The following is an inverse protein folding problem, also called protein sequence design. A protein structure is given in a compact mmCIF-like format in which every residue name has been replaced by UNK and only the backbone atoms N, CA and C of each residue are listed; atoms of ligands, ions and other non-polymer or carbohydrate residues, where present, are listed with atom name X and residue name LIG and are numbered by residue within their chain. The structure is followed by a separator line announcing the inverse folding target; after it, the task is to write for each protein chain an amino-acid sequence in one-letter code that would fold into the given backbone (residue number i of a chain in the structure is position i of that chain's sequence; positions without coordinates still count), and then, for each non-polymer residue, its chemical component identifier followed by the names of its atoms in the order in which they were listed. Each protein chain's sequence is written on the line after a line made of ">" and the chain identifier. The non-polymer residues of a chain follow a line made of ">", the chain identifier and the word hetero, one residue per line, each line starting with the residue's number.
data_IF_206248284318
#
_entry.id   IF_206248284318
#
_cell.length_a   1.000
_cell.length_b   1.000
_cell.length_c   1.000
_cell.angle_alpha   90.00
_cell.angle_beta   90.00
_cell.angle_gamma   90.00
#
_symmetry.space_group_name_H-M   'P 1'
#
loop_
_entity.id
_entity.type
_entity.pdbx_description
1 polymer ?
#
# COMPACT_ATOMS: atom_id res chain seq x y z
N UNK A 1 -13.39 20.72 3.44
CA UNK A 1 -13.99 19.39 2.74
C UNK A 1 -12.84 18.76 1.77
N UNK A 2 -13.35 17.82 2.00
CA UNK A 2 -11.70 17.12 1.22
C UNK A 2 -12.75 16.85 -0.31
N UNK A 3 -11.57 17.06 -1.36
CA UNK A 3 -12.27 16.69 -3.00
C UNK A 3 -12.68 15.47 -2.94
N UNK A 4 -14.08 14.95 -3.06
CA UNK A 4 -14.48 13.55 -3.80
C UNK A 4 -14.43 13.65 -5.02
N UNK A 5 -13.79 12.28 -5.93
CA UNK A 5 -13.71 11.88 -6.79
C UNK A 5 -15.07 11.75 -7.08
N UNK A 6 -15.29 12.48 -8.46
CA UNK A 6 -16.51 12.75 -9.35
C UNK A 6 -16.25 11.87 -10.35
N UNK A 7 -17.60 10.75 -10.63
CA UNK A 7 -16.91 10.11 -11.73
C UNK A 7 -16.93 10.64 -13.60
N UNK A 8 -16.50 10.24 -14.07
CA UNK A 8 -16.75 11.02 -15.82
C UNK A 8 -15.82 9.67 -16.56
N UNK A 9 -16.26 10.10 -17.70
CA UNK A 9 -14.99 9.32 -18.79
C UNK A 9 -13.51 9.90 -18.66
N UNK A 10 -12.95 9.23 -18.89
CA UNK A 10 -11.40 9.99 -19.06
C UNK A 10 -11.55 9.41 -20.81
N UNK A 11 -10.90 10.56 -21.66
CA UNK A 11 -10.74 10.48 -23.06
C UNK A 11 -9.63 9.62 -23.13
N UNK A 12 -8.33 9.52 -22.30
CA UNK A 12 -7.56 8.91 -23.14
C UNK A 12 -7.61 8.25 -21.69
N UNK A 13 -7.08 6.69 -22.13
CA UNK A 13 -6.93 5.26 -20.92
C UNK A 13 -5.44 4.84 -20.59
N UNK A 14 -5.07 4.77 -19.55
CA UNK A 14 -4.45 3.84 -19.12
C UNK A 14 -4.71 2.31 -19.16
N UNK A 15 -3.10 1.49 -19.56
CA UNK A 15 -3.60 0.18 -19.96
C UNK A 15 -2.89 -0.65 -18.62
N UNK A 16 -3.88 -1.64 -18.48
CA UNK A 16 -3.40 -2.67 -17.42
C UNK A 16 -2.50 -3.78 -18.42
N UNK A 17 -1.59 -4.42 -17.90
CA UNK A 17 -0.72 -5.50 -17.94
C UNK A 17 -0.76 -6.91 -16.83
N UNK A 18 -0.29 -7.78 -17.77
CA UNK A 18 -0.09 -8.47 -16.28
C UNK A 18 1.31 -9.11 -16.43
N UNK A 19 2.28 -8.87 -15.21
CA UNK A 19 3.61 -9.90 -14.94
C UNK A 19 3.92 -10.91 -14.28
N UNK A 20 4.66 -11.53 -14.78
CA UNK A 20 4.78 -13.01 -14.34
C UNK A 20 6.36 -12.86 -13.85
N UNK A 21 6.35 -13.48 -12.48
CA UNK A 21 7.53 -13.45 -11.12
C UNK A 21 7.93 -14.35 -10.73
N UNK A 22 9.52 -15.22 -10.43
CA UNK A 22 9.37 -16.38 -9.94
C UNK A 22 9.45 -16.20 -8.34
N UNK A 23 9.18 -16.97 -7.36
CA UNK A 23 8.67 -16.84 -6.18
C UNK A 23 9.31 -18.03 -5.39
N UNK A 24 9.62 -18.44 -3.77
CA UNK A 24 9.01 -19.47 -3.24
C UNK A 24 8.18 -19.65 -2.44
N UNK A 25 7.15 -20.46 -2.35
CA UNK A 25 6.16 -21.01 -1.73
C UNK A 25 6.41 -21.20 -0.11
N UNK A 26 5.19 -21.29 0.31
CA UNK A 26 5.64 -21.83 2.29
C UNK A 26 6.65 -23.13 2.57
N UNK A 27 6.35 -23.70 1.66
CA UNK A 27 7.47 -25.20 1.47
C UNK A 27 8.95 -25.18 0.67
N UNK A 28 9.19 -23.69 0.78
CA UNK A 28 10.16 -23.53 -0.15
C UNK A 28 10.44 -24.18 -1.38
N UNK A 29 9.32 -24.31 -2.02
CA UNK A 29 8.84 -24.80 -3.63
C UNK A 29 9.26 -23.45 -4.56
N UNK A 30 9.59 -23.67 -5.24
CA UNK A 30 9.50 -22.60 -6.86
C UNK A 30 8.57 -22.68 -7.03
N UNK A 31 7.44 -21.39 -7.41
CA UNK A 31 6.16 -20.88 -7.99
C UNK A 31 6.65 -19.94 -9.12
N UNK A 32 5.70 -20.08 -9.72
CA UNK A 32 5.49 -19.04 -10.58
C UNK A 32 4.47 -18.04 -10.21
N UNK A 33 3.80 -17.00 -9.91
CA UNK A 33 3.32 -15.73 -9.65
C UNK A 33 2.80 -14.88 -10.60
N UNK A 34 1.65 -13.87 -10.64
CA UNK A 34 1.70 -13.03 -11.57
C UNK A 34 1.19 -11.35 -10.57
N UNK A 35 1.34 -10.33 -11.54
CA UNK A 35 0.91 -9.34 -10.85
C UNK A 35 0.13 -8.29 -11.61
N UNK A 36 -1.19 -7.51 -11.87
CA UNK A 36 -1.04 -6.72 -13.01
C UNK A 36 -0.68 -5.39 -12.79
N UNK A 37 -0.02 -4.57 -13.31
CA UNK A 37 0.66 -3.37 -13.76
C UNK A 37 -0.59 -2.32 -14.50
N UNK A 38 -1.17 -1.10 -13.91
CA UNK A 38 -1.49 -0.24 -14.65
C UNK A 38 -0.42 0.72 -15.15
N UNK A 39 -0.32 1.28 -16.18
CA UNK A 39 0.40 1.66 -16.95
C UNK A 39 -0.42 2.97 -17.24
N UNK A 40 0.17 4.50 -17.01
CA UNK A 40 -0.78 5.82 -17.02
C UNK A 40 -0.94 5.70 -19.06
N UNK A 41 -1.97 6.50 -19.15
CA UNK A 41 -2.26 7.22 -20.14
C UNK A 41 -0.57 8.25 -21.03
N UNK A 42 -0.22 7.67 -22.07
CA UNK A 42 0.77 8.07 -22.66
C UNK A 42 1.99 7.56 -22.05
N UNK A 43 2.04 6.34 -21.28
CA UNK A 43 3.28 5.14 -20.85
C UNK A 43 4.29 5.73 -21.90
N UNK A 44 5.52 6.19 -21.58
CA UNK A 44 6.50 5.93 -22.33
C UNK A 44 7.72 5.22 -21.53
N UNK A 45 8.49 4.19 -21.95
CA UNK A 45 9.06 2.95 -21.47
C UNK A 45 10.93 3.78 -21.44
N UNK A 46 11.08 4.97 -21.66
CA UNK A 46 11.87 6.20 -21.41
C UNK A 46 12.23 6.65 -20.26
N UNK A 47 11.16 7.05 -19.46
CA UNK A 47 10.73 7.64 -18.69
C UNK A 47 10.83 7.20 -17.36
N UNK A 48 11.19 7.79 -16.47
CA UNK A 48 11.08 7.30 -15.02
C UNK A 48 9.61 7.42 -14.33
N UNK A 49 9.08 6.20 -13.64
CA UNK A 49 8.12 6.61 -13.02
C UNK A 49 7.76 6.13 -11.76
N UNK A 50 7.73 7.09 -10.84
CA UNK A 50 7.00 6.58 -9.21
C UNK A 50 6.14 5.64 -9.29
N UNK A 51 6.27 4.46 -8.20
CA UNK A 51 5.88 2.95 -8.14
C UNK A 51 4.83 2.94 -6.89
N UNK A 52 3.85 2.63 -7.13
CA UNK A 52 2.74 2.25 -5.93
C UNK A 52 1.96 0.80 -6.14
N UNK A 53 2.35 -0.47 -5.38
CA UNK A 53 2.36 -1.59 -4.95
C UNK A 53 0.92 -1.55 -3.75
N UNK A 54 -0.23 -1.82 -4.72
CA UNK A 54 -1.49 -1.94 -3.73
C UNK A 54 -2.24 -3.36 -3.47
N UNK A 55 -2.35 -3.90 -2.62
CA UNK A 55 -2.59 -5.26 -2.14
C UNK A 55 -3.95 -5.11 -1.56
N UNK A 56 -4.84 -7.04 -2.20
CA UNK A 56 -6.29 -6.75 -1.91
C UNK A 56 -6.94 -7.00 -1.05
N UNK A 57 -7.51 -6.78 -0.47
CA UNK A 57 -8.75 -7.43 0.86
C UNK A 57 -8.26 -8.90 1.09
N UNK A 58 -8.93 -9.62 2.22
CA UNK A 58 -9.25 -11.37 2.23
C UNK A 58 -9.83 -12.00 1.48
N UNK A 59 -9.29 -12.91 0.62
CA UNK A 59 -10.03 -13.50 -0.34
C UNK A 59 -9.91 -13.09 -1.62
N UNK A 60 -9.49 -11.85 -1.84
CA UNK A 60 -9.20 -11.27 -3.28
C UNK A 60 -7.99 -12.15 -3.86
N UNK A 61 -8.16 -10.99 -5.17
CA UNK A 61 -6.74 -11.72 -5.98
C UNK A 61 -6.39 -10.04 -6.90
N UNK A 62 -4.97 -10.55 -8.09
CA UNK A 62 -4.79 -9.42 -8.54
C UNK A 62 -6.16 -8.21 -9.02
N UNK A 63 -6.62 -8.73 -9.27
CA UNK A 63 -7.94 -8.33 -10.41
C UNK A 63 -8.82 -7.13 -9.40
N UNK A 64 -8.98 -7.27 -8.13
CA UNK A 64 -9.64 -6.72 -7.58
C UNK A 64 -9.92 -5.25 -7.18
N UNK A 65 -8.27 -4.83 -7.54
CA UNK A 65 -8.56 -3.04 -7.71
C UNK A 65 -8.46 -2.69 -9.10
N UNK A 66 -7.86 -2.72 -10.01
CA UNK A 66 -7.80 -2.62 -11.51
C UNK A 66 -8.91 -2.76 -12.58
N UNK A 67 -9.61 -3.74 -11.80
CA UNK A 67 -10.80 -4.80 -13.32
C UNK A 67 -12.06 -4.59 -11.91
N UNK A 68 -11.88 -4.85 -11.30
CA UNK A 68 -13.10 -5.20 -10.23
C UNK A 68 -13.63 -3.87 -9.58
N UNK A 69 -12.92 -2.89 -9.38
CA UNK A 69 -12.97 -1.27 -8.75
C UNK A 69 -12.77 0.08 -9.52
N UNK A 70 -13.65 0.65 -9.22
CA UNK A 70 -13.50 2.00 -10.00
C UNK A 70 -12.26 2.55 -10.16
N UNK A 71 -11.09 1.81 -9.61
CA UNK A 71 -9.26 2.77 -9.47
C UNK A 71 -9.31 3.21 -10.25
N UNK A 72 -9.19 2.40 -11.77
CA UNK A 72 -8.54 2.13 -12.93
C UNK A 72 -8.85 3.52 -13.66
N UNK A 73 -10.49 4.00 -13.50
CA UNK A 73 -11.15 4.93 -14.41
C UNK A 73 -10.45 6.18 -13.47
N UNK A 74 -10.85 6.54 -12.15
CA UNK A 74 -10.16 6.88 -10.89
C UNK A 74 -8.41 7.82 -11.48
N UNK A 75 -7.37 7.03 -11.45
CA UNK A 75 -6.21 7.16 -11.85
C UNK A 75 -6.55 7.97 -13.24
N UNK A 76 -7.01 7.28 -14.23
CA UNK A 76 -6.79 7.59 -16.00
C UNK A 76 -7.49 9.37 -15.53
N UNK A 77 -8.54 9.66 -14.71
CA UNK A 77 -9.22 10.89 -14.79
C UNK A 77 -7.91 11.58 -14.00
N UNK A 78 -7.82 11.46 -13.00
CA UNK A 78 -7.05 11.87 -11.94
C UNK A 78 -5.73 12.49 -12.59
N UNK A 79 -4.73 11.56 -13.15
CA UNK A 79 -4.07 12.24 -14.51
C UNK A 79 -4.06 12.96 -15.46
N UNK A 80 -5.28 13.09 -16.11
CA UNK A 80 -5.92 13.59 -17.00
C UNK A 80 -6.21 15.18 -16.52
N UNK A 81 -6.90 15.65 -15.17
CA UNK A 81 -7.16 16.64 -14.63
C UNK A 81 -5.99 17.27 -14.09
N UNK A 82 -4.27 16.48 -13.99
CA UNK A 82 -3.25 17.00 -13.45
C UNK A 82 -3.61 17.29 -12.00
N UNK A 83 -3.90 16.00 -11.62
CA UNK A 83 -4.71 16.43 -10.20
C UNK A 83 -3.53 15.26 -9.46
N UNK A 84 -2.71 14.11 -10.04
CA UNK A 84 -1.93 13.29 -9.99
C UNK A 84 -1.12 12.66 -11.10
N UNK A 85 0.07 12.91 -10.96
CA UNK A 85 1.40 12.75 -11.17
C UNK A 85 1.51 11.39 -12.11
N UNK A 86 1.70 11.49 -13.48
CA UNK A 86 1.66 9.80 -14.04
C UNK A 86 2.73 9.00 -12.67
N UNK A 87 1.94 7.61 -12.73
CA UNK A 87 2.80 6.50 -11.73
C UNK A 87 2.52 5.21 -12.25
N UNK A 88 3.20 4.16 -11.66
CA UNK A 88 2.49 2.75 -12.21
C UNK A 88 2.28 2.58 -11.19
N UNK A 89 1.13 1.45 -11.18
CA UNK A 89 0.30 0.86 -9.93
C UNK A 89 0.55 -0.97 -10.25
N UNK A 90 1.26 -1.66 -9.13
CA UNK A 90 0.90 -3.13 -9.33
C UNK A 90 0.07 -3.78 -8.19
N UNK A 91 -0.80 -4.39 -8.92
CA UNK A 91 -1.89 -5.23 -8.00
C UNK A 91 -1.27 -6.21 -7.59
N UNK A 92 -0.80 -7.01 -6.65
CA UNK A 92 -0.17 -8.46 -6.53
C UNK A 92 -1.12 -8.96 -5.42
N UNK A 93 -0.69 -10.45 -5.18
CA UNK A 93 -1.13 -11.18 -4.53
C UNK A 93 -0.73 -12.06 -3.09
N UNK A 94 -0.78 -11.99 -2.43
CA UNK A 94 -0.20 -13.08 -1.20
C UNK A 94 -0.26 -14.54 -1.31
N UNK A 95 -1.16 -14.59 -2.07
CA UNK A 95 -1.76 -15.94 -2.09
C UNK A 95 -0.67 -16.61 -3.22
N UNK A 96 -0.61 -17.55 -3.02
CA UNK A 96 -0.06 -18.93 -3.94
C UNK A 96 -1.28 -19.87 -4.52
N UNK A 97 -1.34 -19.77 -5.96
CA UNK A 97 -2.14 -20.76 -6.62
C UNK A 97 -2.32 -22.22 -6.23
N UNK A 98 -3.04 -22.65 -6.39
CA UNK A 98 -3.25 -24.03 -5.66
C UNK A 98 -3.37 -24.21 -3.99
N UNK A 99 -3.58 -22.92 -3.18
CA UNK A 99 -3.04 -23.34 -1.91
C UNK A 99 -4.52 -23.20 -1.15
N UNK A 100 -5.75 -22.68 -1.34
CA UNK A 100 -7.12 -22.73 -1.32
C UNK A 100 -7.47 -21.92 -0.23
N UNK A 101 -8.05 -21.31 -0.35
CA UNK A 101 -7.97 -19.82 0.83
C UNK A 101 -8.31 -20.13 2.21
N UNK A 102 -6.71 -19.85 2.76
CA UNK A 102 -6.69 -20.14 4.26
C UNK A 102 -7.74 -19.50 5.19
N UNK A 103 -8.18 -19.60 6.37
CA UNK A 103 -8.91 -19.54 7.68
C UNK A 103 -8.08 -18.29 7.65
N UNK A 104 -8.41 -17.21 8.33
CA UNK A 104 -8.18 -15.71 8.90
C UNK A 104 -6.42 -15.98 9.33
N UNK A 105 -6.44 -16.65 10.50
CA UNK A 105 -5.65 -16.89 10.94
C UNK A 105 -4.33 -17.29 10.13
N UNK A 106 -4.80 -17.99 9.22
CA UNK A 106 -3.60 -18.55 7.92
C UNK A 106 -2.97 -17.10 6.93
N UNK A 107 -4.14 -16.50 7.11
CA UNK A 107 -4.00 -14.87 5.82
C UNK A 107 -3.09 -14.65 6.34
N UNK A 108 -3.14 -14.25 8.17
CA UNK A 108 -1.95 -12.99 8.88
C UNK A 108 -0.58 -13.37 8.22
N UNK A 109 -0.32 -14.78 8.47
CA UNK A 109 1.08 -15.60 8.19
C UNK A 109 1.53 -15.42 6.94
N UNK A 110 0.62 -15.56 5.97
CA UNK A 110 1.12 -15.22 4.61
C UNK A 110 1.35 -13.37 4.44
N UNK A 111 0.41 -12.67 4.66
CA UNK A 111 1.17 -11.04 4.64
C UNK A 111 2.07 -10.86 5.27
N UNK A 112 2.72 -11.66 6.53
CA UNK A 112 3.99 -11.57 6.71
C UNK A 112 4.58 -12.53 6.15
N UNK A 113 4.57 -13.45 4.93
CA UNK A 113 5.53 -14.08 4.39
C UNK A 113 5.82 -13.65 3.25
N UNK A 114 4.57 -12.99 2.93
CA UNK A 114 4.84 -12.08 1.64
C UNK A 114 5.94 -10.98 1.73
N UNK A 115 6.66 -10.08 2.68
CA UNK A 115 7.24 -9.47 2.83
C UNK A 115 8.55 -9.42 2.21
N UNK A 116 9.17 -10.69 2.57
CA UNK A 116 9.86 -10.93 1.86
C UNK A 116 10.34 -11.66 0.14
N UNK A 117 9.28 -11.98 0.12
CA UNK A 117 8.14 -12.24 -1.47
C UNK A 117 8.32 -10.81 -2.41
N UNK A 118 7.93 -9.73 -1.50
CA UNK A 118 7.75 -8.23 -2.05
C UNK A 118 9.06 -7.62 -2.30
N UNK A 119 10.01 -8.12 -1.64
CA UNK A 119 11.45 -7.23 -1.27
C UNK A 119 12.41 -7.72 -2.25
N UNK A 120 12.22 -9.14 -2.19
CA UNK A 120 13.30 -10.20 -2.78
C UNK A 120 12.62 -10.86 -4.62
N UNK A 121 11.47 -10.56 -4.80
CA UNK A 121 11.22 -11.13 -5.71
C UNK A 121 10.39 -10.16 -7.09
N UNK A 122 8.97 -9.53 -6.59
CA UNK A 122 8.20 -9.02 -7.12
C UNK A 122 8.90 -7.48 -7.35
N UNK A 123 9.13 -7.00 -6.65
CA UNK A 123 9.62 -5.46 -6.61
C UNK A 123 10.93 -5.65 -7.78
N UNK A 124 12.33 -6.66 -7.31
CA UNK A 124 12.88 -6.82 -8.66
C UNK A 124 12.31 -7.19 -9.64
N UNK A 125 11.37 -8.01 -10.17
CA UNK A 125 11.13 -8.61 -11.46
C UNK A 125 10.15 -7.13 -12.42
N UNK A 126 9.64 -6.28 -11.05
CA UNK A 126 8.80 -5.20 -11.93
C UNK A 126 9.90 -4.12 -12.21
N UNK A 127 10.65 -3.72 -11.66
CA UNK A 127 11.39 -2.75 -11.46
C UNK A 127 12.46 -2.92 -12.62
N UNK A 128 12.92 -4.30 -13.17
CA UNK A 128 13.91 -4.74 -14.10
C UNK A 128 13.04 -4.24 -15.44
N UNK A 129 11.72 -4.78 -15.69
CA UNK A 129 11.00 -4.78 -16.62
C UNK A 129 10.22 -3.40 -16.90
N UNK A 130 10.06 -2.46 -15.88
CA UNK A 130 9.29 -1.01 -15.92
C UNK A 130 10.33 -0.09 -15.66
N UNK A 131 10.55 0.86 -16.23
CA UNK A 131 11.20 1.88 -15.76
C UNK A 131 10.52 2.33 -14.52
N UNK A 132 11.44 2.71 -13.52
CA UNK A 132 11.45 3.24 -12.38
C UNK A 132 12.57 4.59 -11.65
N UNK A 133 12.49 4.72 -10.80
CA UNK A 133 13.87 5.45 -10.13
C UNK A 133 14.85 4.78 -9.45
N UNK A 134 14.27 3.51 -9.72
CA UNK A 134 15.76 2.57 -9.15
C UNK A 134 16.25 2.18 -10.67
N UNK A 135 18.02 2.35 -10.31
CA UNK A 135 18.93 2.86 -11.21
C UNK A 135 19.03 1.34 -11.56
N UNK A 136 19.05 0.41 -10.48
CA UNK A 136 19.32 -1.17 -10.35
C UNK A 136 18.48 -1.42 -8.98
N UNK A 137 18.08 -2.97 -9.13
CA UNK A 137 17.62 -3.23 -8.80
C UNK A 137 18.26 -4.43 -6.97
N UNK A 138 19.05 -4.28 -7.11
CA UNK A 138 20.04 -4.51 -5.69
C UNK A 138 19.54 -4.17 -4.38
N UNK A 139 19.91 -4.35 -3.19
CA UNK A 139 19.28 -3.71 -2.25
C UNK A 139 19.93 -2.44 -1.90
N UNK A 140 21.15 -1.85 -2.57
CA UNK A 140 21.49 -0.78 -2.30
C UNK A 140 20.39 0.67 -3.42
N UNK A 141 20.56 -0.01 -4.70
CA UNK A 141 19.47 0.97 -5.75
C UNK A 141 17.85 0.68 -5.30
N UNK A 142 17.06 -0.15 -4.41
CA UNK A 142 15.94 0.28 -4.03
C UNK A 142 16.09 0.97 -2.76
N UNK A 143 16.96 0.56 -2.01
CA UNK A 143 17.15 1.94 -0.81
C UNK A 143 17.25 2.71 -1.48
N UNK A 144 18.31 3.32 -2.46
CA UNK A 144 18.27 4.56 -2.84
C UNK A 144 17.47 5.80 -3.65
N UNK A 145 16.25 4.68 -4.01
CA UNK A 145 14.88 5.00 -4.70
C UNK A 145 13.57 4.94 -3.94
N UNK A 146 13.61 4.31 -2.20
CA UNK A 146 12.87 4.30 -1.69
C UNK A 146 11.62 5.38 -1.70
N UNK A 147 12.11 6.40 -1.73
CA UNK A 147 11.21 7.90 -1.89
C UNK A 147 10.22 7.62 -3.19
N UNK A 148 10.78 6.63 -4.34
CA UNK A 148 9.91 6.55 -5.30
C UNK A 148 8.93 5.84 -5.56
N UNK A 149 8.58 4.67 -3.97
CA UNK A 149 8.21 3.55 -3.95
C UNK A 149 7.26 3.39 -3.06
N UNK A 150 5.93 3.33 -3.25
CA UNK A 150 4.47 3.51 -2.23
C UNK A 150 4.15 1.68 -2.28
N UNK A 151 3.46 1.54 -0.59
CA UNK A 151 2.85 0.15 -0.46
C UNK A 151 1.43 0.66 0.39
N UNK A 152 0.61 0.44 0.09
CA UNK A 152 -0.92 -0.01 0.49
C UNK A 152 -1.47 -0.87 0.63
N UNK A 153 -3.08 -1.09 1.01
CA UNK A 153 -4.01 -2.37 0.38
C UNK A 153 -5.04 -1.82 1.88
N UNK A 154 -6.04 -2.80 1.15
CA UNK A 154 -7.76 -2.75 1.71
C UNK A 154 -7.77 -4.23 2.66
N UNK A 155 -8.15 -3.86 4.07
CA UNK A 155 -8.34 -4.87 4.72
C UNK A 155 -7.30 -5.46 5.06
N UNK A 156 -7.25 -7.39 4.85
CA UNK A 156 -5.89 -7.64 5.12
C UNK A 156 -4.82 -7.03 4.11
N UNK A 157 -5.04 -6.52 2.98
CA UNK A 157 -4.44 -5.69 2.45
C UNK A 157 -3.39 -4.56 3.18
N UNK A 158 -4.34 -3.95 4.34
CA UNK A 158 -3.84 -3.11 5.35
C UNK A 158 -2.70 -3.60 6.14
N UNK A 159 -3.33 -5.05 6.95
CA UNK A 159 -2.32 -5.73 8.05
C UNK A 159 -0.98 -5.90 6.97
N UNK A 160 -1.17 -5.95 5.37
CA UNK A 160 -0.09 -6.60 4.64
C UNK A 160 1.11 -4.74 4.67
N UNK A 161 0.43 -3.62 5.01
CA UNK A 161 0.75 -2.85 4.53
C UNK A 161 1.68 -2.21 6.15
N UNK A 162 1.11 -2.78 7.19
CA UNK A 162 1.51 -2.53 8.57
C UNK A 162 3.13 -3.78 8.56
N UNK A 163 3.01 -4.32 7.55
CA UNK A 163 4.04 -5.55 8.13
C UNK A 163 5.03 -4.88 6.94
N UNK A 164 4.45 -4.72 5.76
CA UNK A 164 5.59 -3.83 4.90
C UNK A 164 6.00 -2.49 5.42
N UNK A 165 5.86 -1.74 6.24
CA UNK A 165 6.27 -0.60 7.44
C UNK A 165 7.35 -1.39 8.17
N UNK A 166 7.26 -2.18 8.97
CA UNK A 166 7.53 -3.23 9.43
C UNK A 166 9.02 -3.97 8.95
N UNK A 167 8.67 -4.28 8.10
CA UNK A 167 10.11 -5.21 6.86
C UNK A 167 10.34 -4.59 6.26
N UNK A 168 10.02 -4.15 5.46
CA UNK A 168 10.72 -3.23 4.14
C UNK A 168 9.98 -1.71 4.14
N UNK A 169 10.50 -1.05 5.25
CA UNK A 169 10.93 0.98 5.64
C UNK A 169 12.36 1.26 4.86
N UNK A 170 12.85 0.08 4.68
CA UNK A 170 14.30 0.20 4.04
C UNK A 170 14.29 0.13 2.60
N UNK A 171 13.69 -0.17 1.88
CA UNK A 171 13.33 0.20 0.14
C UNK A 171 11.83 0.87 -0.11
N UNK A 172 10.99 0.95 0.91
CA UNK A 172 9.94 1.75 0.71
C UNK A 172 9.53 3.05 1.68
N UNK A 173 9.13 4.32 0.68
CA UNK A 173 8.85 5.19 1.81
C UNK A 173 7.87 5.92 2.18
N UNK A 174 6.82 5.15 0.93
CA UNK A 174 5.06 5.64 1.45
C UNK A 174 4.43 4.30 2.15
N UNK A 175 3.62 4.73 2.77
CA UNK A 175 2.73 3.52 2.98
C UNK A 175 0.98 3.89 3.03
N UNK A 176 0.47 3.11 2.83
CA UNK A 176 -1.39 3.66 2.41
C UNK A 176 -2.11 2.30 2.90
N UNK A 177 -2.15 2.14 4.47
CA UNK A 177 -2.83 0.75 4.99
C UNK A 177 -4.66 1.92 5.43
N UNK A 178 -5.50 0.89 4.55
CA UNK A 178 -6.80 1.13 4.55
C UNK A 178 -8.20 0.06 4.85
N UNK A 179 -8.88 0.63 6.14
CA UNK A 179 -9.66 -0.11 6.62
C UNK A 179 -8.85 -1.59 7.15
N UNK A 180 -7.99 -1.09 7.90
CA UNK A 180 -7.76 -2.73 8.59
C UNK A 180 -5.80 -1.92 9.69
N UNK A 181 -6.06 -2.74 11.20
CA UNK A 181 -4.99 -2.63 11.77
C UNK A 181 -3.94 -3.54 11.93
N UNK A 182 -2.83 -3.05 12.62
CA UNK A 182 -1.64 -4.03 12.63
C UNK A 182 -2.14 -5.41 13.60
N UNK A 183 -1.86 -6.30 13.26
CA UNK A 183 -2.07 -7.62 13.62
C UNK A 183 -0.99 -8.57 14.27
N UNK A 184 0.35 -7.94 14.12
CA UNK A 184 1.55 -8.21 15.02
C UNK A 184 1.36 -8.75 16.33
N UNK A 185 0.86 -7.86 17.26
CA UNK A 185 0.53 -8.59 18.72
C UNK A 185 -0.78 -9.01 18.71
N UNK A 186 -1.61 -8.88 18.28
CA UNK A 186 -2.79 -9.36 18.33
C UNK A 186 -4.47 -9.31 17.35
N UNK A 187 -4.39 -10.19 16.56
CA UNK A 187 -5.26 -10.03 15.45
C UNK A 187 -6.44 -9.07 15.60
N UNK A 188 -7.04 -8.43 14.99
CA UNK A 188 -7.72 -7.20 15.55
C UNK A 188 -7.31 -6.27 16.85
N UNK A 189 -6.40 -6.12 17.09
CA UNK A 189 -5.63 -5.69 18.23
C UNK A 189 -5.90 -4.23 18.65
N UNK A 190 -6.17 -3.79 17.96
CA UNK A 190 -6.07 -2.14 17.66
C UNK A 190 -6.18 -1.33 18.04
N UNK A 191 -7.43 -2.15 19.07
CA UNK A 191 -8.22 -1.11 20.26
C UNK A 191 -8.07 -1.76 21.47
N UNK A 192 -7.74 -2.94 21.48
CA UNK A 192 -7.69 -3.80 22.54
C UNK A 192 -6.19 -3.70 23.50
N UNK A 193 -5.15 -3.85 22.48
CA UNK A 193 -3.87 -3.38 22.93
C UNK A 193 -2.96 -2.47 21.92
N UNK A 194 -4.23 -1.35 21.92
CA UNK A 194 -3.50 0.23 21.18
C UNK A 194 -2.06 0.23 21.12
N UNK A 195 -1.81 0.30 22.87
CA UNK A 195 -0.59 1.15 23.30
C UNK A 195 0.57 -0.22 22.91
N UNK A 196 0.11 -1.54 22.89
CA UNK A 196 1.66 -2.24 22.70
C UNK A 196 1.93 -2.61 21.01
N UNK A 197 0.58 -2.09 20.37
CA UNK A 197 0.59 -2.40 19.01
C UNK A 197 1.53 -0.93 18.46
N UNK A 198 0.59 0.45 19.28
CA UNK A 198 1.54 1.41 18.54
C UNK A 198 3.13 1.42 19.04
N UNK A 199 3.76 0.71 20.11
CA UNK A 199 4.69 0.91 20.81
C UNK A 199 5.49 -0.03 19.71
N UNK A 200 5.25 -1.16 19.25
CA UNK A 200 5.70 -2.42 18.23
C UNK A 200 6.45 -1.41 16.76
N UNK A 201 5.43 -0.41 16.21
CA UNK A 201 5.76 0.01 14.96
C UNK A 201 6.20 1.30 15.63
N UNK A 202 6.14 2.40 16.26
CA UNK A 202 7.65 3.20 17.06
C UNK A 202 8.40 2.29 16.90
N UNK A 203 8.77 1.10 17.83
CA UNK A 203 9.98 0.20 18.21
C UNK A 203 10.84 0.08 16.09
N UNK A 204 10.06 -0.47 15.26
CA UNK A 204 10.50 -0.72 14.55
C UNK A 204 10.89 0.45 13.45
N UNK A 205 9.82 1.78 13.58
CA UNK A 205 10.99 2.86 13.14
C UNK A 205 11.79 3.53 13.60
N UNK A 206 11.93 2.96 14.78
CA UNK A 206 13.66 3.84 15.43
C UNK A 206 14.18 2.94 15.20
N UNK A 207 14.38 1.96 14.74
CA UNK A 207 15.61 0.48 14.97
C UNK A 207 15.95 1.01 13.15
N UNK A 208 14.64 1.41 12.30
CA UNK A 208 14.65 1.61 10.73
C UNK A 208 16.54 2.53 10.37
N UNK A 209 16.14 3.08 11.65
CA UNK A 209 17.07 4.63 11.48
C UNK A 209 16.71 5.69 11.12
N UNK A 210 15.31 5.10 10.01
CA UNK A 210 15.02 6.87 9.32
C UNK A 210 13.98 7.50 10.40
N UNK A 211 14.16 8.80 9.78
CA UNK A 211 13.36 10.28 10.86
C UNK A 211 12.16 10.17 10.37
N UNK A 212 11.48 10.98 10.53
CA UNK A 212 9.75 11.32 10.66
C UNK A 212 9.38 12.12 8.55
N UNK A 213 10.80 12.50 8.61
CA UNK A 213 10.83 13.29 7.29
C UNK A 213 11.16 12.47 6.32
N UNK A 214 11.67 11.25 6.61
CA UNK A 214 11.99 10.22 5.88
C UNK A 214 11.19 9.44 5.60
N UNK A 215 9.75 8.57 5.95
CA UNK A 215 8.47 8.28 5.40
C UNK A 215 6.82 8.82 5.48
N UNK A 216 6.57 8.59 5.18
CA UNK A 216 4.35 8.97 4.95
C UNK A 216 3.89 7.20 5.25
N UNK A 217 2.69 7.87 6.39
CA UNK A 217 1.59 7.06 6.19
C UNK A 217 0.67 7.59 6.12
N UNK A 218 -0.14 7.25 5.66
CA UNK A 218 -1.47 7.70 4.85
C UNK A 218 -2.46 6.42 5.17
N UNK A 219 -3.68 6.53 6.38
CA UNK A 219 -4.32 5.68 7.28
C UNK A 219 -5.78 6.45 7.05
N UNK A 220 -6.50 5.40 6.17
CA UNK A 220 -7.86 5.20 6.28
C UNK A 220 -8.90 4.46 6.86
N UNK A 221 -10.40 5.04 7.06
CA UNK A 221 -11.47 3.82 6.94
C UNK A 221 -12.35 4.67 6.96
N UNK A 222 -13.87 4.16 6.98
CA UNK A 222 -15.06 4.73 7.15
C UNK A 222 -15.81 4.74 9.13
N UNK A 223 -17.04 5.55 9.05
CA UNK A 223 -17.06 5.44 10.60
C UNK A 223 -18.17 4.04 10.41
N UNK A 224 -18.42 3.55 9.72
CA UNK A 224 -19.27 2.33 9.02
C UNK A 224 -18.90 0.60 8.54
N UNK A 225 -17.77 1.41 9.04
CA UNK A 225 -16.40 0.25 8.56
C UNK A 225 -16.23 -0.67 9.65
N UNK A 226 -16.08 -2.05 9.70
CA UNK A 226 -15.73 -3.07 10.24
C UNK A 226 -14.73 -2.90 11.37
N UNK A 227 -13.47 -2.39 10.77
CA UNK A 227 -12.31 -1.70 10.93
C UNK A 227 -12.17 -0.56 11.91
N UNK A 228 -12.65 -0.05 11.66
CA UNK A 228 -13.34 1.27 12.13
C UNK A 228 -12.48 1.40 13.94
N UNK A 229 -12.62 0.92 14.61
CA UNK A 229 -12.59 0.53 16.01
C UNK A 229 -11.55 0.71 16.31
N UNK A 230 -10.35 -0.58 15.63
CA UNK A 230 -9.22 -1.01 15.45
C UNK A 230 -8.58 0.05 14.68
N UNK A 231 -8.82 0.23 13.66
CA UNK A 231 -7.47 1.37 13.42
C UNK A 231 -7.60 2.45 14.25
N UNK A 232 -8.63 3.34 14.59
CA UNK A 232 -8.74 4.24 15.13
C UNK A 232 -8.19 4.28 16.53
N UNK A 233 -8.52 3.15 17.29
CA UNK A 233 -7.61 2.53 18.78
C UNK A 233 -5.70 2.33 18.51
N UNK A 234 -5.35 2.00 17.55
CA UNK A 234 -4.33 1.95 16.84
C UNK A 234 -3.28 3.21 16.61
N UNK A 235 -4.15 4.24 15.70
CA UNK A 235 -3.94 5.15 15.44
C UNK A 235 -3.65 6.66 16.71
N UNK A 236 -4.65 6.48 17.60
CA UNK A 236 -5.04 7.21 18.49
C UNK A 236 -3.42 7.06 19.77
N UNK A 237 -3.04 5.78 19.72
CA UNK A 237 -2.12 5.37 20.56
C UNK A 237 -0.50 5.77 19.53
N UNK A 238 -0.88 5.24 18.23
CA UNK A 238 1.16 5.72 17.79
C UNK A 238 1.08 7.47 17.94
N UNK A 239 -0.59 8.42 17.95
CA UNK A 239 -0.23 10.02 17.63
C UNK A 239 0.71 9.98 18.66
N UNK A 240 0.55 9.05 19.89
CA UNK A 240 1.48 9.71 21.15
C UNK A 240 3.01 9.53 20.84
N UNK A 241 3.53 8.61 20.08
CA UNK A 241 4.91 9.00 19.82
C UNK A 241 4.85 10.10 18.56
N UNK A 242 5.44 11.13 18.87
CA UNK A 242 5.13 12.43 18.09
C UNK A 242 6.56 12.85 17.05
N UNK A 243 7.57 11.88 17.66
CA UNK A 243 8.85 11.87 17.58
C UNK A 243 9.06 10.65 16.13
N UNK A 244 7.85 10.18 15.89
CA UNK A 244 7.96 8.86 15.06
C UNK A 244 7.06 9.10 14.28
N UNK A 245 5.44 9.23 14.51
CA UNK A 245 4.48 9.83 13.81
C UNK A 245 3.30 11.12 14.38
N UNK A 246 3.99 11.70 13.74
CA UNK A 246 4.00 13.29 13.93
C UNK A 246 2.23 13.56 12.69
N UNK A 247 1.66 14.18 12.89
CA UNK A 247 0.20 14.44 12.19
C UNK A 247 0.50 15.10 11.68
N UNK A 248 -0.20 14.72 10.53
CA UNK A 248 0.14 15.79 9.29
C UNK A 248 -1.52 15.88 8.29
N UNK A 249 -1.79 16.76 7.47
CA UNK A 249 -1.93 16.87 6.30
C UNK A 249 -1.26 16.58 4.64
N UNK A 250 0.12 16.22 4.97
CA UNK A 250 0.91 15.82 3.98
C UNK A 250 2.27 15.93 3.90
N UNK A 251 3.35 15.28 3.48
CA UNK A 251 4.67 14.69 3.99
C UNK A 251 5.60 16.53 4.42
N UNK A 252 5.29 17.43 4.28
CA UNK A 252 5.67 18.79 4.32
C UNK A 252 5.54 19.11 6.29
N UNK A 253 3.91 18.42 6.01
CA UNK A 253 3.65 19.18 8.21
C UNK A 253 4.00 18.28 8.86
N UNK A 254 4.24 16.84 8.34
CA UNK A 254 4.70 15.77 9.58
C UNK A 254 4.38 14.37 8.57
N UNK A 255 4.46 13.32 8.91
CA UNK A 255 4.48 12.24 8.76
C UNK A 255 3.54 11.00 8.70
N UNK A 256 2.28 10.94 9.40
CA UNK A 256 1.47 10.21 9.70
C UNK A 256 -0.35 11.37 9.45
N UNK A 257 -1.00 10.72 8.19
CA UNK A 257 -2.24 11.09 8.16
C UNK A 257 -3.10 10.12 8.38
N UNK A 258 -4.10 10.50 9.34
CA UNK A 258 -4.94 10.22 9.43
C UNK A 258 -6.58 10.14 8.80
N UNK A 259 -6.96 9.49 8.59
CA UNK A 259 -8.48 10.24 7.57
C UNK A 259 -9.58 9.39 7.93
N UNK A 260 -10.95 9.36 8.37
CA UNK A 260 -12.01 8.55 8.19
C UNK A 260 -13.25 9.77 7.46
N UNK A 261 -13.58 8.68 7.19
CA UNK A 261 -14.99 9.02 6.23
C UNK A 261 -16.10 8.67 6.48
N UNK A 262 -17.54 9.84 6.80
CA UNK A 262 -18.54 9.48 7.48
C UNK A 262 -19.61 8.48 6.56
N UNK A 263 -19.93 7.58 7.42
CA UNK A 263 -20.91 7.23 6.82
C UNK A 263 -20.32 5.85 5.91
N UNK A 264 -19.38 5.80 5.47
CA UNK A 264 -18.24 5.27 4.80
C UNK A 264 -18.44 3.33 5.51
N UNK A 265 -18.27 2.31 3.99
CA UNK A 265 -18.58 0.99 4.71
C UNK A 265 -17.49 0.46 4.19
N UNK A 266 -16.98 -0.90 4.57
CA UNK A 266 -15.87 -2.00 4.35
C UNK A 266 -15.74 -2.27 2.95
N UNK A 267 -15.78 -1.16 1.98
CA UNK A 267 -15.86 -1.54 0.56
C UNK A 267 -14.73 -1.30 -0.62
N UNK A 268 -14.91 -1.74 -1.68
CA UNK A 268 -13.73 -1.09 -2.55
C UNK A 268 -14.21 0.45 -2.86
N UNK A 269 -15.71 0.79 -3.28
CA UNK A 269 -15.70 1.92 -3.88
C UNK A 269 -15.72 3.17 -3.14
N UNK A 270 -15.35 2.63 -1.49
CA UNK A 270 -15.37 4.07 -0.58
C UNK A 270 -13.82 3.74 -0.50
N UNK A 271 -13.08 2.98 -0.33
CA UNK A 271 -11.55 2.97 -0.33
C UNK A 271 -10.91 3.18 -1.40
N UNK A 272 -11.73 2.92 -2.53
CA UNK A 272 -11.08 3.72 -3.77
C UNK A 272 -10.50 5.19 -3.55
N UNK A 273 -11.96 6.17 -2.69
CA UNK A 273 -11.93 7.38 -2.58
C UNK A 273 -10.75 7.61 -1.60
N UNK A 274 -10.51 6.72 -0.84
CA UNK A 274 -8.98 6.86 0.04
C UNK A 274 -7.71 6.97 -0.18
N UNK A 275 -7.69 6.13 -1.98
CA UNK A 275 -6.58 6.04 -2.38
C UNK A 275 -6.68 7.18 -3.27
N UNK A 276 -7.78 7.93 -3.97
CA UNK A 276 -7.67 9.17 -4.56
C UNK A 276 -7.13 10.30 -3.96
N UNK A 277 -7.39 10.33 -2.25
CA UNK A 277 -6.98 11.47 -1.40
C UNK A 277 -5.62 11.38 -1.21
N UNK A 278 -5.42 9.96 -1.14
CA UNK A 278 -3.81 9.95 -0.54
C UNK A 278 -2.61 10.18 -1.47
N UNK A 279 -3.14 9.31 -2.88
CA UNK A 279 -1.93 9.41 -3.54
C UNK A 279 -1.26 11.24 -3.94
N UNK A 280 -2.25 11.71 -4.04
CA UNK A 280 -2.13 12.82 -4.59
C UNK A 280 -0.92 13.87 -3.55
N UNK A 281 -0.53 12.82 -2.35
CA UNK A 281 -0.05 13.36 -1.37
C UNK A 281 1.47 12.82 -1.17
N UNK A 282 1.43 11.81 -2.11
CA UNK A 282 2.86 11.08 -2.02
C UNK A 282 3.75 11.31 -3.19
N UNK A 283 4.97 11.01 -3.28
CA UNK A 283 6.10 11.22 -4.41
C UNK A 283 6.73 12.71 -4.37
N UNK A 284 6.53 13.70 -3.25
CA UNK A 284 6.40 15.31 -3.56
C UNK A 284 7.99 15.67 -2.90
N UNK A 285 8.56 15.00 -3.08
CA UNK A 285 9.68 15.30 -2.94
C UNK A 285 11.17 14.78 -4.27
#
# INVERSE_FOLDING_TARGET
>A
MKKKFTHGDAGERGTIRQITYTTRNEKGETVEKHANIYLPCRYDPEKRYNIFYLMHGGGGNPDAWLDSSPLKNMLDLSIQRGELEPLLVVTPTYYTEGTGKPGMDGEHDKTVAFQKELAEDLIPAVETAYKTYAETVDPAGLKASRLHRGFGGFSMGAVTTWNAFVYNIGIIGYFMPLSGDCWAIERLGGSSQSEKTARYLHDAAVKSGYKPDEYFIYAATGTEDIAFKQLYGQVNAMLRFPDTFKDASGFAAGNFCYHFEEGAVHAYPDVCQYVYQALPCFFKK
#
